data_IF_624353654633
#
_entry.id   IF_624353654633
#
_cell.length_a   1.000
_cell.length_b   1.000
_cell.length_c   1.000
_cell.angle_alpha   90.00
_cell.angle_beta   90.00
_cell.angle_gamma   90.00
#
_symmetry.space_group_name_H-M   'P 1'
#
loop_
_entity.id
_entity.type
_entity.pdbx_description
1 polymer ?
#
# COMPACT_ATOMS: atom_id res chain seq x y z
N UNK A 1 31.39 9.17 -29.80
CA UNK A 1 30.69 9.08 -31.01
C UNK A 1 30.48 7.29 -31.04
N UNK A 2 29.42 6.51 -30.66
CA UNK A 2 29.36 5.76 -31.04
C UNK A 2 29.82 4.28 -30.73
N UNK A 3 29.38 3.34 -29.96
CA UNK A 3 29.45 1.91 -29.72
C UNK A 3 28.56 1.21 -28.35
N UNK A 4 27.06 1.84 -29.20
CA UNK A 4 25.96 0.97 -28.28
C UNK A 4 25.41 0.25 -29.44
N UNK A 5 25.48 -0.82 -30.30
CA UNK A 5 24.51 -1.33 -30.79
C UNK A 5 24.75 -3.09 -30.11
N UNK A 6 23.53 -3.94 -30.10
CA UNK A 6 23.00 -4.95 -30.01
C UNK A 6 22.96 -6.06 -29.03
N UNK A 7 21.43 -5.81 -28.23
CA UNK A 7 21.12 -6.70 -27.60
C UNK A 7 19.66 -6.73 -27.83
N UNK A 8 19.29 -7.20 -29.07
CA UNK A 8 17.78 -7.42 -29.63
C UNK A 8 17.41 -9.24 -30.04
N UNK A 9 17.92 -9.96 -29.38
CA UNK A 9 17.50 -11.27 -29.98
C UNK A 9 16.29 -11.65 -29.22
N UNK A 10 15.38 -12.08 -29.92
CA UNK A 10 14.36 -12.52 -28.70
C UNK A 10 14.28 -14.22 -27.96
N UNK A 11 14.56 -14.09 -27.04
CA UNK A 11 14.77 -14.83 -26.00
C UNK A 11 13.64 -16.18 -26.85
N UNK A 12 14.38 -17.36 -27.24
CA UNK A 12 13.18 -18.42 -27.45
C UNK A 12 12.68 -19.45 -26.58
N UNK A 13 11.31 -20.17 -26.92
CA UNK A 13 10.66 -20.41 -25.67
C UNK A 13 11.16 -21.27 -25.17
N UNK A 14 12.65 -21.98 -25.91
CA UNK A 14 13.58 -23.18 -25.38
C UNK A 14 14.13 -22.65 -23.96
N UNK A 15 14.40 -21.29 -23.88
CA UNK A 15 15.43 -20.61 -22.78
C UNK A 15 14.19 -20.51 -21.62
N UNK A 16 12.85 -20.30 -21.90
CA UNK A 16 12.26 -20.44 -20.47
C UNK A 16 12.01 -21.21 -19.85
N UNK A 17 12.03 -22.48 -20.15
CA UNK A 17 12.16 -24.11 -19.43
C UNK A 17 13.15 -24.17 -19.01
N UNK A 18 14.46 -23.11 -19.02
CA UNK A 18 15.41 -23.46 -18.59
C UNK A 18 15.53 -22.75 -17.31
N UNK A 19 15.00 -21.89 -17.17
CA UNK A 19 14.53 -20.92 -15.55
C UNK A 19 13.88 -22.09 -14.68
N UNK A 20 12.54 -22.57 -15.58
CA UNK A 20 11.31 -22.99 -14.69
C UNK A 20 12.09 -24.27 -13.47
N UNK A 21 12.91 -24.97 -13.92
CA UNK A 21 13.40 -26.01 -13.06
C UNK A 21 14.44 -25.57 -12.03
N UNK A 22 14.81 -23.91 -12.19
CA UNK A 22 15.33 -23.50 -10.96
C UNK A 22 14.43 -22.87 -10.10
N UNK A 23 13.14 -22.43 -10.55
CA UNK A 23 12.07 -22.23 -9.36
C UNK A 23 11.64 -23.43 -8.76
N UNK A 24 11.44 -25.11 -9.49
CA UNK A 24 10.95 -26.00 -8.65
C UNK A 24 11.51 -26.50 -7.37
N UNK A 25 12.80 -26.35 -7.25
CA UNK A 25 13.11 -26.51 -6.36
C UNK A 25 13.18 -25.64 -4.90
N UNK A 26 12.27 -24.93 -5.25
CA UNK A 26 12.26 -23.26 -3.69
C UNK A 26 10.28 -24.01 -2.75
N UNK A 27 10.10 -24.58 -3.50
CA UNK A 27 8.51 -25.31 -2.70
C UNK A 27 9.11 -26.74 -1.56
N UNK A 28 9.55 -26.38 -0.45
CA UNK A 28 8.90 -26.74 0.88
C UNK A 28 10.05 -25.89 2.32
N UNK A 29 10.16 -25.53 3.09
CA UNK A 29 10.52 -25.90 4.35
C UNK A 29 10.18 -26.91 4.81
N UNK A 30 10.22 -27.77 5.44
CA UNK A 30 9.79 -28.87 5.84
C UNK A 30 10.36 -28.21 7.55
N UNK A 31 10.10 -27.74 8.62
CA UNK A 31 10.19 -27.22 9.50
C UNK A 31 9.20 -28.24 10.78
N UNK A 32 9.66 -28.35 11.54
CA UNK A 32 9.54 -29.07 12.94
C UNK A 32 9.07 -27.90 14.27
N UNK A 33 8.07 -27.81 14.40
CA UNK A 33 8.14 -27.56 16.27
C UNK A 33 8.68 -26.92 16.99
N UNK A 34 9.58 -25.75 16.60
CA UNK A 34 9.55 -24.14 17.69
C UNK A 34 9.00 -23.33 17.07
N UNK A 35 7.54 -23.41 16.04
CA UNK A 35 7.17 -23.01 15.14
C UNK A 35 6.18 -21.30 15.28
N UNK A 36 6.33 -20.80 16.17
CA UNK A 36 5.97 -19.53 16.21
C UNK A 36 6.14 -18.63 16.43
N UNK A 37 8.15 -18.44 17.19
CA UNK A 37 8.69 -17.23 17.12
C UNK A 37 9.92 -17.15 15.54
N UNK A 38 9.85 -18.41 15.15
CA UNK A 38 10.59 -19.07 13.88
C UNK A 38 9.70 -18.05 12.40
N UNK A 39 8.51 -18.58 12.73
CA UNK A 39 7.48 -17.92 11.64
C UNK A 39 7.58 -16.69 11.66
N UNK A 40 7.33 -15.88 12.74
CA UNK A 40 7.55 -14.26 12.35
C UNK A 40 8.58 -13.78 11.58
N UNK A 41 9.58 -14.02 11.51
CA UNK A 41 10.69 -13.89 11.46
C UNK A 41 10.89 -14.33 9.78
N UNK A 42 10.40 -15.52 9.75
CA UNK A 42 10.61 -15.85 8.39
C UNK A 42 9.16 -15.60 7.55
N UNK A 43 8.66 -14.94 7.76
CA UNK A 43 7.57 -13.93 7.05
C UNK A 43 8.57 -13.23 6.91
N UNK A 44 9.31 -11.81 7.54
CA UNK A 44 9.91 -11.36 6.70
C UNK A 44 11.37 -11.53 6.02
N UNK A 45 11.53 -12.93 5.37
CA UNK A 45 12.38 -13.19 4.53
C UNK A 45 12.35 -12.49 3.35
N UNK A 46 13.52 -12.18 2.22
CA UNK A 46 13.48 -11.19 1.52
C UNK A 46 12.70 -12.05 0.23
N UNK A 47 11.65 -11.75 -0.19
CA UNK A 47 10.85 -11.82 -1.33
C UNK A 47 11.69 -11.84 -2.74
N UNK A 48 10.85 -12.77 -3.61
CA UNK A 48 11.60 -12.34 -4.96
C UNK A 48 11.63 -11.28 -5.56
N UNK A 49 10.55 -9.97 -4.49
CA UNK A 49 10.32 -8.88 -5.64
C UNK A 49 11.59 -7.85 -4.23
N UNK A 50 11.80 -8.20 -3.63
CA UNK A 50 12.94 -7.01 -2.49
C UNK A 50 13.94 -7.22 -3.28
N UNK A 51 14.58 -8.08 -4.20
CA UNK A 51 15.95 -7.98 -5.18
C UNK A 51 15.59 -7.22 -6.19
N UNK A 52 14.16 -6.62 -6.56
CA UNK A 52 14.20 -5.61 -7.53
C UNK A 52 13.28 -4.34 -7.03
N UNK A 53 12.46 -4.45 -6.06
CA UNK A 53 11.61 -3.46 -5.72
C UNK A 53 11.93 -3.09 -4.22
N UNK A 54 11.60 -1.85 -3.39
CA UNK A 54 12.08 -1.92 -2.27
C UNK A 54 10.42 -1.91 -1.76
N UNK A 55 10.71 -2.81 -0.63
CA UNK A 55 9.12 -2.81 0.58
C UNK A 55 8.94 -1.78 1.14
N UNK A 56 7.94 -1.67 1.52
CA UNK A 56 7.67 -0.77 2.61
C UNK A 56 6.00 -1.06 2.68
N UNK A 57 5.67 -0.72 4.42
CA UNK A 57 4.38 -0.98 4.92
C UNK A 57 3.45 0.13 5.39
N UNK A 58 2.04 -0.08 4.50
CA UNK A 58 0.85 0.78 4.68
C UNK A 58 0.83 0.11 6.17
N UNK A 59 0.21 1.06 7.00
CA UNK A 59 -0.31 0.32 8.50
C UNK A 59 -1.70 1.59 8.44
N UNK A 60 -2.91 1.31 8.46
CA UNK A 60 -3.68 2.72 8.58
C UNK A 60 -3.31 3.34 10.46
N UNK A 61 -3.24 4.70 10.51
CA UNK A 61 -3.39 5.15 11.46
C UNK A 61 -1.88 6.05 11.73
N UNK A 62 -0.53 5.04 11.42
CA UNK A 62 0.51 4.74 11.94
C UNK A 62 1.46 6.30 11.57
N UNK A 63 0.36 7.29 10.76
CA UNK A 63 1.90 8.60 10.84
C UNK A 63 2.06 9.33 12.18
N UNK A 64 1.41 9.10 13.76
CA UNK A 64 1.73 9.36 14.38
C UNK A 64 3.29 9.20 14.84
N UNK A 65 3.85 7.86 14.24
CA UNK A 65 4.98 7.57 14.65
C UNK A 65 5.91 8.03 14.36
N UNK A 66 5.88 8.92 12.99
CA UNK A 66 6.87 9.71 12.42
C UNK A 66 7.39 10.92 12.83
N UNK A 67 6.18 11.02 13.75
CA UNK A 67 6.52 13.28 14.67
C UNK A 67 7.45 12.23 15.59
N UNK A 68 9.07 13.05 15.65
CA UNK A 68 9.48 12.92 16.81
C UNK A 68 8.94 13.23 18.18
N UNK A 69 8.74 12.53 19.05
CA UNK A 69 8.34 13.23 20.43
C UNK A 69 8.90 14.39 20.24
N UNK A 70 8.12 15.80 20.40
CA UNK A 70 8.24 17.15 20.43
C UNK A 70 9.05 17.21 21.72
N UNK A 71 10.44 16.68 22.21
CA UNK A 71 10.37 16.70 23.85
C UNK A 71 11.63 16.86 23.64
N UNK A 72 12.61 16.00 22.59
CA UNK A 72 13.97 16.50 23.05
C UNK A 72 14.18 18.10 22.86
N UNK A 73 14.72 18.59 23.79
CA UNK A 73 15.48 20.74 23.52
C UNK A 73 16.62 20.88 22.37
N UNK A 74 15.43 21.64 21.81
CA UNK A 74 16.52 22.08 20.97
C UNK A 74 17.95 22.16 21.58
N UNK A 75 19.07 21.55 20.72
CA UNK A 75 20.42 21.65 21.78
C UNK A 75 20.78 23.31 21.29
N UNK A 76 21.10 23.95 22.34
CA UNK A 76 21.21 25.55 22.35
C UNK A 76 22.50 25.87 22.07
N UNK A 77 22.23 25.91 20.56
CA UNK A 77 23.75 25.89 20.03
C UNK A 77 23.35 27.58 19.93
N UNK A 78 24.70 28.16 21.16
CA UNK A 78 24.57 29.32 21.41
C UNK A 78 24.96 30.21 20.46
N UNK A 79 24.02 31.29 19.64
CA UNK A 79 24.31 32.02 19.25
C UNK A 79 23.55 33.10 19.94
N UNK A 80 24.89 34.58 19.81
CA UNK A 80 24.55 35.78 20.94
C UNK A 80 23.66 36.53 19.49
N UNK A 81 22.88 36.97 20.54
CA UNK A 81 21.58 38.11 19.79
C UNK A 81 21.91 39.40 19.60
N UNK A 82 21.50 40.28 18.77
CA UNK A 82 21.27 41.43 18.96
C UNK A 82 19.29 41.62 19.79
N UNK A 83 19.27 42.59 20.82
CA UNK A 83 18.13 43.01 21.61
C UNK A 83 17.11 43.45 20.36
N UNK A 84 15.66 43.25 20.22
CA UNK A 84 14.50 43.76 20.34
C UNK A 84 13.44 43.50 21.33
N UNK A 85 12.57 44.37 21.16
CA UNK A 85 11.97 44.98 22.16
C UNK A 85 10.22 44.37 22.13
N UNK A 86 10.07 43.53 23.11
CA UNK A 86 8.59 43.25 23.38
C UNK A 86 7.63 43.39 22.49
N UNK A 87 6.61 42.56 22.11
CA UNK A 87 5.53 43.33 21.61
C UNK A 87 4.46 41.85 22.46
N UNK A 88 3.39 41.95 23.05
CA UNK A 88 3.10 41.34 24.14
C UNK A 88 1.74 40.85 23.22
N UNK A 89 2.09 39.38 22.93
CA UNK A 89 1.06 38.34 22.09
C UNK A 89 -0.09 38.48 22.77
N UNK A 90 -1.03 38.07 22.87
CA UNK A 90 -2.27 37.25 23.65
C UNK A 90 -1.92 36.03 23.44
N UNK A 91 -2.14 35.31 24.90
CA UNK A 91 -2.12 33.49 25.31
C UNK A 91 -3.30 33.13 24.27
N UNK A 92 -3.30 32.46 23.11
CA UNK A 92 -3.80 31.77 22.54
C UNK A 92 -3.97 30.16 23.69
N UNK A 93 -5.57 30.30 23.78
CA UNK A 93 -5.88 28.66 24.38
C UNK A 93 -5.30 27.46 23.31
N UNK A 94 -4.47 26.47 24.44
CA UNK A 94 -4.55 25.74 24.01
C UNK A 94 -5.51 25.00 23.21
N UNK A 95 -5.36 24.41 21.42
CA UNK A 95 -6.30 24.03 20.97
C UNK A 95 -6.22 22.41 21.24
N UNK A 96 -7.67 21.52 21.89
CA UNK A 96 -7.29 20.69 22.24
C UNK A 96 -6.71 19.91 21.83
N UNK A 97 -5.72 18.87 22.64
CA UNK A 97 -5.31 17.76 21.67
C UNK A 97 -5.90 16.71 20.96
N UNK A 98 -5.83 16.98 19.72
CA UNK A 98 -6.86 15.70 19.08
C UNK A 98 -6.37 14.60 18.96
N UNK A 99 -6.50 13.15 20.30
CA UNK A 99 -6.02 11.91 19.86
C UNK A 99 -6.17 11.25 19.10
N UNK A 100 -4.67 11.12 18.20
CA UNK A 100 -4.58 10.73 17.00
C UNK A 100 -5.23 9.15 17.46
N UNK A 101 -5.57 8.31 16.46
CA UNK A 101 -6.00 6.93 16.40
C UNK A 101 -4.80 6.15 16.69
N UNK A 102 -4.74 5.14 17.13
CA UNK A 102 -4.17 4.03 17.32
C UNK A 102 -3.54 3.13 15.84
N UNK A 103 -2.60 2.91 15.61
CA UNK A 103 -2.70 2.25 14.78
C UNK A 103 -2.60 0.84 14.35
N UNK A 104 -3.42 1.10 13.46
CA UNK A 104 -4.26 -0.58 13.48
C UNK A 104 -3.03 -1.99 12.40
N UNK A 105 -2.43 -2.42 12.94
CA UNK A 105 -1.43 -3.00 12.55
C UNK A 105 -1.95 -4.50 11.85
N UNK A 106 -3.02 -4.80 12.31
CA UNK A 106 -3.74 -6.11 12.08
C UNK A 106 -4.41 -5.57 10.73
N UNK A 107 -4.46 -4.60 9.69
CA UNK A 107 -4.38 -4.36 8.76
C UNK A 107 -3.05 -3.85 7.87
N UNK A 108 -2.20 -4.12 8.46
CA UNK A 108 -0.88 -3.63 7.82
C UNK A 108 -1.17 -4.49 5.68
N UNK A 109 -0.64 -3.41 5.05
CA UNK A 109 -0.66 -3.82 3.56
C UNK A 109 1.10 -3.50 2.91
N UNK A 110 1.72 -4.19 2.39
CA UNK A 110 2.77 -4.23 1.61
C UNK A 110 2.45 -3.51 0.19
N UNK A 111 3.44 -2.68 0.18
CA UNK A 111 3.68 -1.57 -0.74
C UNK A 111 5.54 -2.28 -1.58
N UNK A 112 5.16 -2.36 -2.79
CA UNK A 112 6.62 -3.31 -3.77
C UNK A 112 6.86 -1.40 -4.19
N UNK A 113 7.45 -0.82 -4.18
CA UNK A 113 8.14 0.22 -5.28
C UNK A 113 8.74 -0.36 -6.03
N UNK A 114 8.54 -0.10 -7.23
CA UNK A 114 9.45 -0.55 -8.50
C UNK A 114 10.74 1.22 -8.59
N UNK A 115 11.70 0.23 -9.76
CA UNK A 115 12.45 1.59 -10.03
C UNK A 115 11.90 2.46 -10.87
N UNK A 116 10.89 1.98 -11.73
CA UNK A 116 10.03 3.31 -12.22
C UNK A 116 8.80 3.75 -11.18
N UNK A 117 8.84 3.78 -10.02
CA UNK A 117 7.93 4.03 -8.99
C UNK A 117 6.44 4.18 -9.22
N UNK A 118 6.13 2.69 -10.01
CA UNK A 118 5.14 2.04 -9.93
C UNK A 118 5.16 1.33 -8.11
N UNK A 119 3.88 1.68 -8.14
CA UNK A 119 3.37 0.60 -6.30
C UNK A 119 2.69 -0.60 -6.36
N UNK A 120 3.20 -1.76 -6.71
CA UNK A 120 2.06 -3.09 -6.28
C UNK A 120 1.62 -3.17 -4.40
N UNK A 121 0.64 -3.74 -4.70
CA UNK A 121 -0.28 -3.78 -3.58
C UNK A 121 -0.53 -4.71 -3.05
N UNK A 122 -0.06 -5.09 -2.08
CA UNK A 122 -0.45 -7.02 -1.16
C UNK A 122 -0.72 -6.73 0.50
N UNK A 123 -1.24 -7.68 0.44
CA UNK A 123 -1.33 -8.08 1.92
C UNK A 123 0.11 -8.24 2.81
N UNK A 124 -0.11 -7.63 4.16
CA UNK A 124 1.26 -8.00 5.06
C UNK A 124 0.98 -9.39 5.51
N UNK A 125 2.11 -10.31 5.93
CA UNK A 125 2.54 -11.23 6.87
C UNK A 125 1.31 -11.03 8.17
N UNK A 126 1.36 -10.42 8.75
CA UNK A 126 0.75 -9.85 9.92
C UNK A 126 -0.74 -9.83 9.85
N UNK A 127 -1.07 -9.36 8.57
CA UNK A 127 -2.34 -8.97 8.39
C UNK A 127 -3.21 -10.18 8.94
N UNK A 128 -4.34 -9.45 10.18
CA UNK A 128 -5.29 -10.49 10.50
C UNK A 128 -5.72 -11.63 9.80
N UNK A 129 -6.72 -11.32 8.73
CA UNK A 129 -7.08 -12.01 7.64
C UNK A 129 -6.12 -13.12 7.27
N UNK A 130 -4.45 -13.29 7.07
CA UNK A 130 -3.46 -14.47 6.82
C UNK A 130 -4.15 -15.30 7.85
N UNK A 131 -3.59 -15.11 9.41
CA UNK A 131 -4.32 -15.92 10.54
C UNK A 131 -5.92 -16.80 10.52
N UNK A 132 -6.30 -15.72 9.87
CA UNK A 132 -7.99 -16.04 9.78
C UNK A 132 -7.98 -17.32 8.43
N UNK A 133 -7.27 -16.77 7.54
CA UNK A 133 -7.43 -18.01 6.53
C UNK A 133 -7.07 -19.14 6.93
N UNK A 134 -5.26 -18.92 7.37
CA UNK A 134 -4.72 -20.50 7.86
C UNK A 134 -5.23 -21.05 8.91
N UNK A 135 -5.98 -20.63 10.22
CA UNK A 135 -7.30 -21.29 10.73
C UNK A 135 -8.26 -22.05 9.99
N UNK A 136 -9.05 -20.97 9.26
CA UNK A 136 -9.70 -21.94 8.20
C UNK A 136 -9.44 -23.19 7.34
N UNK A 137 -8.12 -22.61 6.64
CA UNK A 137 -7.58 -23.88 5.91
C UNK A 137 -6.71 -25.41 6.68
N UNK A 138 -6.77 -25.21 8.16
CA UNK A 138 -6.86 -25.94 9.00
C UNK A 138 -8.02 -26.88 9.22
N UNK A 139 -9.31 -25.57 9.31
CA UNK A 139 -10.70 -26.43 9.92
C UNK A 139 -11.47 -26.91 8.68
N UNK A 140 -11.33 -26.65 7.63
CA UNK A 140 -12.26 -26.84 6.40
C UNK A 140 -11.28 -27.67 5.20
N UNK A 141 -12.33 -28.34 4.61
CA UNK A 141 -11.44 -28.84 3.21
C UNK A 141 -10.98 -27.51 1.88
N UNK A 142 -9.83 -28.10 1.25
CA UNK A 142 -9.36 -27.16 0.22
C UNK A 142 -10.43 -26.62 -0.52
N UNK A 143 -11.68 -27.47 -1.07
CA UNK A 143 -12.71 -27.08 -1.59
C UNK A 143 -13.69 -25.89 -1.32
N UNK A 144 -13.59 -25.69 0.01
CA UNK A 144 -14.42 -24.15 0.61
C UNK A 144 -13.88 -22.79 0.46
N UNK A 145 -14.23 -21.98 -0.19
CA UNK A 145 -13.77 -21.05 -0.23
C UNK A 145 -13.27 -20.00 0.56
N UNK A 146 -12.48 -19.41 1.71
CA UNK A 146 -12.28 -18.51 2.63
C UNK A 146 -12.80 -16.99 2.41
N UNK A 147 -12.37 -16.47 0.95
CA UNK A 147 -13.38 -15.36 0.14
C UNK A 147 -13.99 -15.63 -0.35
N UNK A 148 -15.22 -15.23 0.28
CA UNK A 148 -16.96 -16.00 -1.22
C UNK A 148 -16.68 -14.46 -1.94
N UNK A 149 -16.90 -13.65 -2.35
CA UNK A 149 -16.70 -12.39 -3.01
C UNK A 149 -15.54 -11.37 -2.69
N UNK A 150 -14.84 -10.89 -3.88
CA UNK A 150 -14.06 -9.83 -4.12
C UNK A 150 -14.82 -8.28 -4.79
N UNK A 151 -14.84 -7.48 -4.45
CA UNK A 151 -15.46 -6.74 -5.22
C UNK A 151 -14.18 -5.03 -5.23
N UNK A 152 -13.86 -5.14 -6.58
CA UNK A 152 -13.12 -4.12 -6.79
C UNK A 152 -13.33 -2.65 -6.91
N UNK A 153 -13.07 -1.17 -5.97
CA UNK A 153 -13.96 0.10 -6.29
C UNK A 153 -13.28 0.68 -7.96
N UNK A 154 -13.85 0.28 -8.94
CA UNK A 154 -13.07 1.40 -9.78
C UNK A 154 -13.23 2.76 -10.01
N UNK A 155 -14.37 3.02 -9.11
CA UNK A 155 -14.55 5.10 -9.24
C UNK A 155 -15.55 5.16 -10.06
N UNK A 156 -15.66 4.22 -11.01
CA UNK A 156 -16.86 4.41 -11.71
C UNK A 156 -18.40 4.43 -11.55
N UNK A 157 -18.83 3.91 -10.05
CA UNK A 157 -20.16 3.60 -9.58
C UNK A 157 -20.57 5.19 -9.15
N UNK A 158 -19.39 5.48 -8.56
CA UNK A 158 -19.86 6.95 -7.51
C UNK A 158 -20.39 8.08 -8.34
N UNK A 159 -19.76 8.25 -9.88
CA UNK A 159 -20.12 8.96 -11.11
C UNK A 159 -21.48 8.75 -11.33
N UNK A 160 -22.15 7.41 -11.16
CA UNK A 160 -23.80 7.17 -11.52
C UNK A 160 -24.76 7.28 -10.44
N UNK A 161 -24.79 8.34 -9.23
CA UNK A 161 -25.23 9.12 -8.79
C UNK A 161 -26.87 9.90 -9.20
N UNK A 162 -27.60 9.77 -8.44
CA UNK A 162 -29.03 9.73 -9.27
C UNK A 162 -28.70 11.00 -10.10
N UNK A 163 -28.84 11.51 -11.05
CA UNK A 163 -28.62 12.38 -12.13
C UNK A 163 -29.99 13.96 -11.90
N UNK A 164 -28.81 14.96 -10.73
CA UNK A 164 -29.12 15.86 -10.99
C UNK A 164 -29.37 17.22 -12.56
N UNK A 165 -30.38 16.57 -12.76
CA UNK A 165 -30.87 17.25 -14.46
C UNK A 165 -30.34 18.70 -14.11
N UNK A 166 -29.03 19.14 -14.20
CA UNK A 166 -28.37 20.20 -14.03
C UNK A 166 -28.74 21.41 -15.34
N UNK A 167 -29.58 22.86 -15.18
CA UNK A 167 -30.04 23.17 -16.31
C UNK A 167 -28.96 23.45 -17.34
N UNK A 168 -29.59 23.37 -18.69
CA UNK A 168 -28.71 23.03 -20.12
C UNK A 168 -28.22 24.72 -20.34
N UNK A 169 -26.52 24.52 -20.28
CA UNK A 169 -26.30 25.73 -20.35
C UNK A 169 -25.84 26.07 -22.02
N UNK A 170 -26.24 25.91 -23.01
CA UNK A 170 -25.78 26.55 -24.27
C UNK A 170 -25.41 27.84 -23.90
N UNK A 171 -23.80 27.56 -25.24
CA UNK A 171 -23.32 28.91 -25.65
C UNK A 171 -21.76 28.61 -25.18
N UNK A 172 -21.38 28.52 -26.56
CA UNK A 172 -20.71 29.27 -27.67
C UNK A 172 -19.45 29.96 -27.51
N UNK A 173 -18.95 29.39 -28.29
CA UNK A 173 -17.56 30.15 -28.16
C UNK A 173 -16.81 29.40 -29.65
N UNK A 174 -16.80 29.68 -31.06
CA UNK A 174 -16.03 29.37 -32.48
C UNK A 174 -14.34 29.97 -31.53
N UNK A 175 -13.18 29.29 -31.12
CA UNK A 175 -11.90 29.40 -31.60
C UNK A 175 -11.10 28.17 -32.56
N UNK A 176 -11.40 28.80 -33.77
CA UNK A 176 -10.13 28.07 -34.48
C UNK A 176 -8.99 28.68 -34.54
N UNK A 177 -8.11 27.83 -34.49
CA UNK A 177 -6.94 28.12 -35.22
C UNK A 177 -5.63 28.00 -34.22
N UNK A 178 -5.00 26.31 -34.16
CA UNK A 178 -4.28 25.93 -33.52
C UNK A 178 -3.81 24.71 -33.20
N UNK A 179 -2.75 24.14 -34.28
CA UNK A 179 -1.64 23.39 -34.46
C UNK A 179 -2.64 21.69 -33.90
N UNK A 180 -3.05 21.09 -35.26
CA UNK A 180 -3.14 19.58 -34.94
C UNK A 180 -2.21 18.60 -33.83
N UNK A 181 -2.73 18.08 -32.20
CA UNK A 181 -2.60 17.60 -31.62
C UNK A 181 -3.33 15.90 -32.21
N UNK A 182 -2.33 15.40 -32.77
CA UNK A 182 -3.21 13.61 -32.75
C UNK A 182 -4.13 12.89 -31.84
N UNK A 183 -4.97 13.44 -32.25
CA UNK A 183 -6.10 12.31 -31.23
C UNK A 183 -6.14 11.22 -30.53
N UNK A 184 -4.63 10.85 -30.29
CA UNK A 184 -4.68 9.60 -28.73
C UNK A 184 -5.81 9.91 -28.06
N UNK A 185 -6.64 8.59 -28.37
CA UNK A 185 -7.39 9.43 -27.16
C UNK A 185 -6.87 8.56 -25.61
N UNK A 186 -6.89 9.33 -24.63
CA UNK A 186 -6.73 10.02 -23.50
C UNK A 186 -6.43 8.03 -23.24
N UNK A 187 -5.26 8.24 -22.51
CA UNK A 187 -4.80 6.51 -22.12
C UNK A 187 -5.86 6.15 -21.14
N UNK A 188 -6.29 4.55 -21.19
CA UNK A 188 -7.49 4.63 -20.29
C UNK A 188 -7.57 4.86 -18.87
N UNK A 189 -6.12 4.62 -18.46
CA UNK A 189 -5.76 5.11 -16.86
C UNK A 189 -6.19 6.76 -16.67
N UNK A 190 -6.18 7.64 -17.55
CA UNK A 190 -6.14 9.74 -17.57
C UNK A 190 -8.05 9.47 -16.50
N UNK A 191 -9.07 8.43 -16.55
CA UNK A 191 -10.25 8.53 -16.14
C UNK A 191 -9.94 7.64 -14.63
N UNK A 192 -9.20 6.81 -14.30
CA UNK A 192 -9.62 6.49 -13.21
C UNK A 192 -9.21 8.10 -11.85
N UNK A 193 -9.95 7.60 -10.50
CA UNK A 193 -9.94 9.11 -9.61
C UNK A 193 -8.83 8.90 -9.19
N UNK A 194 -8.24 9.97 -8.55
CA UNK A 194 -6.86 9.84 -7.47
C UNK A 194 -7.47 9.52 -6.28
N UNK A 195 -6.02 8.45 -5.89
CA UNK A 195 -6.66 7.92 -4.52
C UNK A 195 -5.82 8.27 -3.68
N UNK A 196 -5.83 8.33 -2.11
CA UNK A 196 -5.27 8.61 -1.20
C UNK A 196 -5.05 7.30 -0.39
N UNK A 197 -4.20 7.39 0.57
CA UNK A 197 -3.78 6.09 1.51
C UNK A 197 -5.35 5.27 1.50
N UNK A 198 -5.85 5.98 2.20
CA UNK A 198 -7.20 5.56 2.89
C UNK A 198 -8.48 5.36 2.08
N UNK A 199 -8.32 5.56 0.83
CA UNK A 199 -9.36 5.24 -0.52
C UNK A 199 -9.16 3.35 -0.36
N UNK A 200 -10.18 2.93 -0.04
CA UNK A 200 -10.59 1.61 -0.09
C UNK A 200 -10.25 1.43 -2.26
N UNK A 201 -9.43 -0.07 -2.23
CA UNK A 201 -9.10 -0.66 -3.76
C UNK A 201 -10.04 -1.55 -3.46
N UNK A 202 -10.50 -2.59 -2.74
CA UNK A 202 -11.63 -3.27 -2.59
C UNK A 202 -12.35 -3.83 -1.10
N UNK A 203 -13.42 -4.23 -1.55
CA UNK A 203 -13.88 -5.07 -0.27
C UNK A 203 -13.80 -6.60 -0.52
N UNK A 204 -13.65 -7.28 0.44
CA UNK A 204 -13.59 -8.71 0.63
C UNK A 204 -14.84 -9.05 1.10
N UNK A 205 -15.56 -10.15 1.08
CA UNK A 205 -16.36 -10.90 1.58
C UNK A 205 -15.65 -12.07 2.09
N UNK A 206 -15.96 -12.16 2.88
CA UNK A 206 -15.46 -13.76 3.52
C UNK A 206 -16.40 -14.86 3.88
N UNK A 207 -16.09 -16.41 4.27
CA UNK A 207 -16.98 -17.50 4.56
C UNK A 207 -18.33 -17.10 5.58
N UNK A 208 -17.79 -16.38 6.33
CA UNK A 208 -19.27 -16.13 7.94
C UNK A 208 -19.67 -14.55 7.14
N UNK A 209 -19.51 -14.32 6.25
CA UNK A 209 -19.96 -12.89 6.04
C UNK A 209 -19.44 -11.79 6.14
N UNK A 210 -18.48 -11.49 7.20
CA UNK A 210 -17.69 -10.13 7.68
C UNK A 210 -16.84 -9.70 6.42
N UNK A 211 -16.99 -8.62 6.28
CA UNK A 211 -16.71 -7.86 5.03
C UNK A 211 -15.21 -6.71 5.61
N UNK A 212 -13.83 -6.38 4.87
CA UNK A 212 -12.93 -6.14 4.99
C UNK A 212 -12.62 -5.65 3.84
N UNK A 213 -12.09 -4.31 4.03
CA UNK A 213 -11.63 -3.43 2.61
C UNK A 213 -10.28 -3.34 3.09
N UNK A 214 -9.70 -3.47 1.88
CA UNK A 214 -8.42 -3.28 1.58
C UNK A 214 -8.16 -1.67 0.89
N UNK A 215 -7.27 -1.23 1.74
CA UNK A 215 -6.95 0.22 0.67
C UNK A 215 -5.45 0.49 0.66
N UNK A 216 -5.33 1.80 0.00
CA UNK A 216 -4.54 1.96 -1.51
C UNK A 216 -2.97 1.96 -0.85
N UNK A 217 -3.22 2.86 0.28
CA UNK A 217 -1.81 3.05 0.90
C UNK A 217 -0.51 3.57 0.32
N UNK A 218 -1.09 4.53 -0.80
CA UNK A 218 -0.33 5.02 -1.60
C UNK A 218 -0.97 6.94 -1.74
N UNK A 219 -0.01 7.46 -1.67
CA UNK A 219 -0.65 9.07 -1.58
C UNK A 219 -0.70 9.51 -3.03
N UNK A 220 -2.11 10.46 -3.27
CA UNK A 220 -2.15 10.44 -4.82
C UNK A 220 -1.79 9.54 -5.60
N UNK A 221 -2.39 8.50 -5.87
CA UNK A 221 -2.00 7.72 -7.17
C UNK A 221 -3.34 7.09 -8.03
N UNK A 222 -3.20 6.82 -9.09
CA UNK A 222 -4.38 6.53 -9.94
C UNK A 222 -3.79 4.36 -9.98
N UNK A 223 -5.12 4.35 -9.94
CA UNK A 223 -5.06 2.65 -10.02
C UNK A 223 -4.70 2.28 -11.19
N UNK A 224 -3.21 1.33 -11.79
CA UNK A 224 -3.34 1.69 -13.31
C UNK A 224 -3.56 -0.55 -13.83
N UNK A 225 -3.84 -1.11 -13.05
CA UNK A 225 -4.83 -2.40 -13.06
C UNK A 225 -4.88 -3.07 -11.50
N UNK A 226 -6.05 -3.90 -11.69
CA UNK A 226 -6.36 -4.86 -10.56
C UNK A 226 -6.13 -5.83 -10.87
N UNK A 227 -5.71 -7.11 -10.27
CA UNK A 227 -5.56 -8.26 -10.17
C UNK A 227 -6.62 -8.92 -10.17
N UNK A 228 -7.39 -8.52 -11.53
CA UNK A 228 -8.38 -9.58 -11.83
C UNK A 228 -8.78 -11.35 -11.23
N UNK A 229 -7.55 -12.38 -11.58
CA UNK A 229 -7.52 -13.37 -11.24
C UNK A 229 -7.25 -13.60 -9.38
N UNK A 230 -8.19 -12.79 -8.70
CA UNK A 230 -8.18 -12.67 -7.54
C UNK A 230 -9.68 -12.95 -7.17
N UNK A 231 -10.64 -13.18 -8.40
CA UNK A 231 -12.22 -13.11 -8.48
C UNK A 231 -12.41 -14.81 -8.64
N UNK A 232 -11.37 -15.09 -9.61
CA UNK A 232 -11.27 -16.66 -9.86
C UNK A 232 -10.27 -17.45 -8.98
N UNK A 233 -9.69 -16.77 -7.93
CA UNK A 233 -8.15 -17.21 -7.58
C UNK A 233 -8.26 -16.79 -5.83
N UNK A 234 -8.95 -16.23 -4.78
CA UNK A 234 -8.96 -15.72 -3.93
C UNK A 234 -8.38 -15.65 -2.89
N UNK A 235 -7.40 -17.08 -2.93
CA UNK A 235 -6.02 -17.89 -1.65
C UNK A 235 -5.07 -17.33 -2.49
N UNK A 236 -4.73 -16.52 -3.82
CA UNK A 236 -3.67 -16.43 -4.44
C UNK A 236 -3.30 -15.08 -3.12
N UNK A 237 -4.10 -14.09 -2.65
CA UNK A 237 -3.91 -13.26 -1.70
C UNK A 237 -2.92 -13.34 -0.57
N UNK A 238 -3.11 -14.78 -0.01
CA UNK A 238 -2.53 -15.22 0.83
C UNK A 238 -1.38 -16.04 0.75
N UNK A 239 -1.75 -16.71 -0.13
CA UNK A 239 -0.15 -17.70 -0.13
C UNK A 239 0.58 -16.68 -1.38
N UNK A 240 0.53 -16.04 -1.84
CA UNK A 240 1.64 -15.41 -3.30
C UNK A 240 1.00 -14.21 -3.17
N UNK A 241 1.43 -13.31 -2.19
CA UNK A 241 0.67 -11.85 -2.47
C UNK A 241 2.20 -11.09 -3.03
N UNK A 242 3.38 -11.37 -3.19
CA UNK A 242 4.02 -10.58 -3.81
C UNK A 242 4.40 -11.15 -5.43
N UNK A 243 3.01 -12.21 -5.85
CA UNK A 243 3.70 -12.12 -7.01
C UNK A 243 2.09 -12.48 -7.76
N UNK A 244 1.59 -13.53 -7.09
CA UNK A 244 0.30 -13.75 -8.01
C UNK A 244 -0.93 -13.32 -7.66
N UNK A 245 -0.75 -12.79 -6.13
CA UNK A 245 -1.24 -12.47 -4.89
C UNK A 245 -1.81 -10.85 -4.45
N UNK A 246 -1.09 -10.45 -5.56
CA UNK A 246 -0.76 -8.63 -5.28
C UNK A 246 -2.40 -8.04 -5.75
N UNK A 247 -3.34 -7.07 -4.93
CA UNK A 247 -4.52 -6.38 -5.09
C UNK A 247 -4.57 -5.68 -6.25
N UNK A 248 -3.62 -4.34 -6.03
CA UNK A 248 -3.50 -3.61 -7.28
C UNK A 248 -1.78 -3.29 -7.87
N UNK A 249 -1.89 -2.74 -8.71
CA UNK A 249 -0.41 -1.62 -9.67
C UNK A 249 -1.07 -0.34 -9.39
N UNK A 250 -0.53 0.68 -9.09
CA UNK A 250 -0.68 2.22 -8.96
C UNK A 250 0.03 2.61 -9.23
N UNK A 251 0.04 3.98 -10.01
CA UNK A 251 0.87 4.80 -10.18
C UNK A 251 0.51 6.46 -9.72
N UNK A 252 2.04 6.26 -9.02
CA UNK A 252 1.87 7.53 -8.11
C UNK A 252 1.71 9.16 -8.73
N UNK A 253 1.54 9.91 -8.80
CA UNK A 253 1.06 11.25 -9.11
C UNK A 253 2.52 11.74 -9.40
N UNK A 254 3.30 11.89 -7.92
CA UNK A 254 4.57 12.48 -7.63
C UNK A 254 5.86 11.61 -7.46
N UNK A 255 6.84 11.86 -8.16
CA UNK A 255 7.70 10.86 -8.29
C UNK A 255 8.65 10.63 -6.67
N UNK A 256 8.14 12.16 -6.16
CA UNK A 256 9.15 11.82 -4.77
C UNK A 256 8.55 10.90 -4.04
N UNK A 257 9.06 9.78 -3.68
CA UNK A 257 9.35 8.55 -2.64
C UNK A 257 8.85 9.26 -1.07
N UNK A 258 9.46 10.20 -0.70
CA UNK A 258 9.00 10.54 0.66
C UNK A 258 7.69 11.21 0.70
N UNK A 259 6.84 11.70 -0.34
CA UNK A 259 5.79 12.44 -0.40
C UNK A 259 4.71 11.17 -0.57
N UNK A 260 5.04 10.52 -1.60
CA UNK A 260 3.31 9.21 -1.98
C UNK A 260 4.20 8.06 -1.14
N UNK A 261 5.46 7.93 -0.10
CA UNK A 261 4.93 6.73 0.55
C UNK A 261 5.22 7.51 2.30
N UNK A 262 4.31 8.54 2.24
CA UNK A 262 4.55 9.13 3.88
C UNK A 262 3.90 8.25 4.82
N UNK A 263 2.64 7.82 4.45
CA UNK A 263 2.34 6.69 5.31
C UNK A 263 2.28 5.48 5.52
N UNK A 264 3.79 5.32 4.67
CA UNK A 264 4.60 3.55 4.85
C UNK A 264 5.24 3.75 5.73
N UNK A 265 5.73 2.64 6.59
CA UNK A 265 7.08 2.38 7.36
C UNK A 265 8.03 1.58 6.07
N UNK A 266 9.11 1.98 6.33
CA UNK A 266 10.17 1.18 6.54
C UNK A 266 9.90 -0.50 6.73
N UNK A 267 10.44 -1.40 6.63
CA UNK A 267 10.37 -2.84 7.11
C UNK A 267 11.13 -2.79 8.71
N UNK A 268 12.44 -1.79 8.90
CA UNK A 268 12.70 -1.42 9.94
C UNK A 268 11.75 -0.46 10.92
N UNK A 269 10.83 0.44 10.37
CA UNK A 269 10.22 1.32 11.47
C UNK A 269 9.11 0.70 11.69
N UNK A 270 8.96 -0.79 10.94
CA UNK A 270 7.17 -1.31 10.88
C UNK A 270 7.72 -2.26 11.87
N UNK A 271 8.92 -3.12 12.21
CA UNK A 271 9.43 -3.76 13.56
C UNK A 271 9.54 -3.37 14.46
N UNK A 272 9.99 -1.80 14.48
CA UNK A 272 10.07 -1.30 16.03
C UNK A 272 8.58 -0.90 16.35
N UNK A 273 7.81 -0.38 15.13
CA UNK A 273 6.52 0.14 15.74
C UNK A 273 5.51 -1.48 16.10
N UNK A 274 6.22 -2.76 15.39
CA UNK A 274 5.28 -3.80 16.40
C UNK A 274 5.39 -4.24 17.63
N UNK A 275 6.68 -3.90 17.83
CA UNK A 275 7.48 -4.23 18.98
C UNK A 275 7.07 -3.38 20.07
N UNK A 276 7.29 -2.42 19.93
CA UNK A 276 6.54 -1.03 20.90
C UNK A 276 4.71 -1.39 20.87
N UNK A 277 4.48 -1.45 20.30
CA UNK A 277 2.89 -2.07 20.62
C UNK A 277 2.99 -2.88 21.59
N UNK A 278 3.53 -3.96 21.16
CA UNK A 278 3.50 -5.67 21.84
C UNK A 278 3.93 -5.35 23.41
N UNK A 279 5.14 -4.16 23.61
CA UNK A 279 5.56 -3.64 24.72
C UNK A 279 4.17 -3.18 25.76
N UNK A 280 3.62 -2.52 25.13
CA UNK A 280 2.66 -1.32 25.52
C UNK A 280 0.99 -2.09 26.05
N UNK A 281 0.97 -3.36 25.39
CA UNK A 281 -0.01 -3.96 25.79
C UNK A 281 0.21 -5.00 27.01
N UNK A 282 1.84 -5.16 27.04
CA UNK A 282 2.48 -6.24 28.34
C UNK A 282 2.33 -4.84 29.48
N UNK A 283 2.54 -4.23 28.95
CA UNK A 283 2.62 -2.73 30.03
C UNK A 283 1.24 -2.48 31.29
N UNK A 284 -0.19 -2.94 30.53
CA UNK A 284 -0.98 -2.24 31.47
C UNK A 284 -1.69 -1.33 31.36
N UNK A 285 -0.49 -0.40 30.85
CA UNK A 285 -0.59 1.28 31.06
C UNK A 285 -1.46 1.60 30.04
N UNK A 286 -3.13 1.75 30.34
CA UNK A 286 -3.34 2.34 28.93
C UNK A 286 -2.60 3.74 28.69
N UNK A 287 -2.87 3.55 27.55
CA UNK A 287 -2.15 4.65 26.88
C UNK A 287 -2.99 5.90 26.91
N UNK A 288 -2.62 7.04 27.47
CA UNK A 288 -3.72 8.17 27.91
C UNK A 288 -3.26 9.37 26.98
#
# INVERSE_FOLDING_TARGET
MSAIEAFTEPLGVADLDKYRTQCAGWSNPTATANAEKATLVAAWAPSFLDRYYKRHVYVPGATAWRKPPTGEPASALDTQAPLYTSETSAAAEPEPAVSQPAPEFDRAQLVWQAPNKLCLVGLAPEHKLVGQYEAFRRAHPPTNPFITQIVFHTGEEEAAGPGVDGPNRKRGRDRKHGRGKSGGKPPKYALTPLLYPETPLCTLTLHDGQTHDLEAGVFQAHVYEFNDKLKAQPDLLFTTPDHGGFVAIMNPVKENDRVTLKRCLSPTEYQIALTTAATAEQSGTPAS
#
